data_IF_857693008005
#
_entry.id   IF_857693008005
#
_cell.length_a   1.000
_cell.length_b   1.000
_cell.length_c   1.000
_cell.angle_alpha   90.00
_cell.angle_beta   90.00
_cell.angle_gamma   90.00
#
_symmetry.space_group_name_H-M   'P 1'
#
loop_
_entity.id
_entity.type
_entity.pdbx_description
1 polymer ?
#
# COMPACT_ATOMS: atom_id res chain seq x y z
N UNK A 1 -2.85 -6.14 -46.24
CA UNK A 1 -1.82 -6.48 -45.10
C UNK A 1 -2.20 -6.04 -43.76
N UNK A 2 -2.69 -7.02 -43.26
CA UNK A 2 -3.87 -7.46 -41.52
C UNK A 2 -2.37 -7.34 -40.78
N UNK A 3 -1.86 -6.42 -39.85
CA UNK A 3 -1.22 -7.13 -38.59
C UNK A 3 -0.96 -5.78 -37.75
N UNK A 4 -2.79 -5.27 -37.44
CA UNK A 4 -2.69 -4.14 -36.10
C UNK A 4 -2.96 -5.31 -35.10
N UNK A 5 -1.59 -5.95 -34.45
CA UNK A 5 -1.85 -6.41 -33.10
C UNK A 5 -1.86 -5.28 -32.19
N UNK A 6 -3.51 -5.26 -31.57
CA UNK A 6 -3.56 -4.87 -30.53
C UNK A 6 -2.77 -5.64 -29.32
N UNK A 7 -1.61 -4.68 -28.91
CA UNK A 7 -0.80 -5.40 -28.05
C UNK A 7 -1.66 -5.69 -26.57
N UNK A 8 -2.68 -7.18 -26.13
CA UNK A 8 -3.34 -6.96 -25.51
C UNK A 8 -2.95 -6.69 -24.24
N UNK A 9 -3.83 -5.60 -23.49
CA UNK A 9 -2.67 -5.07 -22.49
C UNK A 9 -2.94 -6.15 -21.30
N UNK A 10 -1.86 -5.72 -20.71
CA UNK A 10 -1.33 -6.90 -19.36
C UNK A 10 -2.23 -6.55 -18.04
N UNK A 11 -2.65 -7.59 -17.95
CA UNK A 11 -3.64 -7.71 -16.93
C UNK A 11 -3.16 -8.26 -15.37
N UNK A 12 -2.41 -9.05 -15.16
CA UNK A 12 -1.68 -9.80 -14.39
C UNK A 12 -0.27 -9.79 -14.15
N UNK A 13 0.58 -9.69 -12.84
CA UNK A 13 1.59 -9.54 -12.90
C UNK A 13 2.43 -10.93 -11.90
N UNK A 14 3.12 -10.86 -12.31
CA UNK A 14 4.33 -12.42 -12.17
C UNK A 14 6.03 -11.86 -11.85
N UNK A 15 6.32 -11.27 -10.82
CA UNK A 15 7.47 -11.05 -10.65
C UNK A 15 8.22 -12.17 -9.53
N UNK A 16 9.54 -12.34 -9.80
CA UNK A 16 10.07 -13.16 -8.52
C UNK A 16 10.89 -11.59 -7.59
N UNK A 17 10.75 -11.74 -6.56
CA UNK A 17 10.73 -10.65 -5.57
C UNK A 17 12.00 -11.37 -4.21
N UNK A 18 12.63 -10.64 -3.40
CA UNK A 18 13.31 -11.05 -2.28
C UNK A 18 11.74 -11.78 -1.28
N UNK A 19 12.00 -12.81 -0.57
CA UNK A 19 10.87 -13.23 0.40
C UNK A 19 10.73 -12.58 1.31
N UNK A 20 11.45 -11.23 2.14
CA UNK A 20 11.09 -10.57 2.97
C UNK A 20 9.80 -9.48 2.74
N UNK A 21 9.70 -9.39 1.04
CA UNK A 21 8.52 -8.66 0.04
C UNK A 21 7.63 -9.30 1.20
N UNK A 22 7.32 -10.56 0.64
CA UNK A 22 6.32 -11.31 0.60
C UNK A 22 5.96 -11.26 2.14
N UNK A 23 6.79 -11.59 2.56
CA UNK A 23 6.53 -11.41 4.24
C UNK A 23 5.91 -10.16 5.32
N UNK A 24 6.06 -8.73 4.63
CA UNK A 24 5.90 -7.85 4.50
C UNK A 24 4.39 -7.64 4.22
N UNK A 25 4.38 -8.38 2.87
CA UNK A 25 2.95 -7.97 2.46
C UNK A 25 2.04 -8.89 3.40
N UNK A 26 2.00 -9.98 3.85
CA UNK A 26 1.50 -10.72 4.49
C UNK A 26 1.29 -9.95 5.71
N UNK A 27 1.92 -9.58 6.56
CA UNK A 27 2.05 -8.71 7.95
C UNK A 27 1.06 -7.74 7.58
N UNK A 28 0.90 -6.84 6.68
CA UNK A 28 0.21 -6.04 6.52
C UNK A 28 -1.43 -6.53 5.99
N UNK A 29 -1.32 -7.07 4.99
CA UNK A 29 -2.46 -7.72 4.66
C UNK A 29 -3.65 -8.42 5.59
N UNK A 30 -2.96 -8.90 6.67
CA UNK A 30 -3.06 -9.20 8.35
C UNK A 30 -3.35 -7.73 8.82
N UNK A 31 -2.59 -7.06 9.33
CA UNK A 31 -2.90 -5.68 9.95
C UNK A 31 -3.92 -4.69 9.30
N UNK A 32 -3.83 -4.85 8.30
CA UNK A 32 -4.65 -3.72 7.36
C UNK A 32 -6.31 -4.17 7.26
N UNK A 33 -6.63 -5.74 7.46
CA UNK A 33 -7.86 -6.82 6.56
C UNK A 33 -7.97 -6.30 5.77
N UNK A 34 -7.36 -6.19 4.83
CA UNK A 34 -7.64 -6.18 3.28
C UNK A 34 -6.91 -7.50 2.68
N UNK A 35 -7.42 -7.87 1.32
CA UNK A 35 -7.19 -8.98 0.39
C UNK A 35 -5.40 -8.46 -0.01
N UNK A 36 -4.73 -9.32 -0.45
CA UNK A 36 -3.78 -9.50 -0.69
C UNK A 36 -3.94 -8.34 -2.14
N UNK A 37 -5.06 -8.92 -2.92
CA UNK A 37 -5.32 -8.64 -3.99
C UNK A 37 -5.18 -6.71 -4.01
N UNK A 38 -5.94 -6.57 -3.48
CA UNK A 38 -6.03 -5.01 -3.09
C UNK A 38 -5.09 -4.53 -2.44
N UNK A 39 -4.06 -4.94 -1.52
CA UNK A 39 -2.72 -4.12 -1.29
C UNK A 39 -1.83 -4.15 -2.30
N UNK A 40 -1.56 -5.08 -3.14
CA UNK A 40 -0.74 -5.46 -4.23
C UNK A 40 -0.86 -4.11 -5.12
N UNK A 41 -2.37 -4.24 -5.47
CA UNK A 41 -3.01 -3.12 -6.62
C UNK A 41 -2.62 -1.75 -6.14
N UNK A 42 -2.82 -1.19 -4.43
CA UNK A 42 -3.29 -0.29 -3.90
C UNK A 42 -1.55 -0.12 -3.87
N UNK A 43 -0.25 -0.71 -3.57
CA UNK A 43 1.15 -0.93 -3.32
C UNK A 43 1.42 -0.28 -4.81
N UNK A 44 0.98 -0.60 -6.07
CA UNK A 44 1.14 -0.78 -7.39
C UNK A 44 1.34 1.11 -7.59
N UNK A 45 0.23 1.35 -7.14
CA UNK A 45 -0.33 2.94 -7.87
C UNK A 45 0.00 4.02 -6.96
N UNK A 46 0.37 3.14 -5.64
CA UNK A 46 1.12 4.98 -4.27
C UNK A 46 2.45 4.64 -4.76
N UNK A 47 3.12 3.35 -4.91
CA UNK A 47 4.42 3.58 -4.82
C UNK A 47 4.81 3.31 -6.05
N UNK A 48 4.57 3.64 -7.19
CA UNK A 48 4.98 3.41 -8.85
C UNK A 48 5.95 5.05 -9.15
N UNK A 49 5.46 6.03 -8.40
CA UNK A 49 5.84 7.80 -8.56
C UNK A 49 7.34 7.52 -7.71
N UNK A 50 7.72 6.47 -7.09
CA UNK A 50 9.25 6.46 -6.28
C UNK A 50 10.49 5.75 -6.75
N UNK A 51 9.64 4.99 -7.82
CA UNK A 51 10.34 3.97 -8.34
C UNK A 51 11.78 3.63 -8.72
N UNK A 52 12.21 5.17 -8.86
CA UNK A 52 13.51 5.66 -9.28
C UNK A 52 14.30 5.68 -8.15
N UNK A 53 14.58 4.76 -7.18
CA UNK A 53 15.32 5.42 -5.83
C UNK A 53 16.38 4.32 -5.50
N UNK A 54 16.41 2.95 -6.63
CA UNK A 54 17.49 2.26 -7.10
C UNK A 54 18.09 1.23 -5.74
N UNK A 55 16.85 0.91 -4.73
CA UNK A 55 16.43 0.21 -3.60
C UNK A 55 17.28 -1.10 -3.44
N UNK A 56 16.92 -1.86 -4.70
CA UNK A 56 16.66 -3.25 -4.85
C UNK A 56 18.29 -3.46 -5.04
N UNK A 57 19.14 -3.23 -5.65
CA UNK A 57 20.15 -3.73 -5.97
C UNK A 57 20.96 -4.30 -5.33
N UNK A 58 20.97 -3.34 -3.79
CA UNK A 58 21.88 -4.04 -3.14
C UNK A 58 21.42 -4.96 -2.03
N UNK A 59 19.83 -5.02 -1.98
CA UNK A 59 19.12 -5.79 -0.63
C UNK A 59 18.87 -7.25 -1.52
N UNK A 60 19.21 -7.84 -2.48
CA UNK A 60 18.92 -8.57 -3.43
C UNK A 60 19.75 -9.68 -2.84
N UNK A 61 20.90 -9.37 -2.42
CA UNK A 61 22.36 -10.09 -2.44
C UNK A 61 22.42 -11.24 -1.50
N UNK A 62 21.25 -11.34 -0.65
CA UNK A 62 21.33 -12.09 0.94
C UNK A 62 20.41 -12.78 0.67
N UNK A 63 19.33 -12.90 -0.12
CA UNK A 63 17.87 -13.04 0.18
C UNK A 63 16.88 -14.26 -0.42
N UNK A 64 16.24 -15.27 -0.16
CA UNK A 64 15.63 -15.99 -1.17
C UNK A 64 14.83 -15.23 -1.93
N UNK A 65 14.86 -15.87 -3.31
CA UNK A 65 13.26 -15.34 -4.30
C UNK A 65 11.83 -16.13 -4.10
N UNK A 66 11.19 -15.19 -4.14
CA UNK A 66 10.01 -15.89 -3.94
C UNK A 66 8.73 -15.11 -5.32
N UNK A 67 7.85 -16.21 -5.81
CA UNK A 67 6.95 -15.01 -6.71
C UNK A 67 6.25 -14.30 -6.24
N UNK A 68 5.87 -13.05 -6.30
CA UNK A 68 4.98 -12.54 -6.02
C UNK A 68 4.14 -12.40 -7.51
N UNK A 69 2.50 -12.96 -7.28
CA UNK A 69 1.74 -12.67 -8.32
C UNK A 69 0.13 -12.06 -8.11
N UNK A 70 -0.10 -11.15 -8.55
CA UNK A 70 -1.71 -10.82 -8.33
C UNK A 70 -2.38 -10.25 -10.04
N UNK A 71 -2.98 -10.35 -9.84
CA UNK A 71 -4.68 -10.00 -10.90
C UNK A 71 -4.35 -8.26 -10.61
N UNK A 72 -4.20 -7.08 -11.90
CA UNK A 72 -4.78 -5.96 -11.61
C UNK A 72 -6.12 -5.58 -11.77
N UNK A 73 -6.73 -4.67 -11.16
CA UNK A 73 -7.61 -4.03 -11.16
C UNK A 73 -8.20 -3.43 -12.47
N UNK A 74 -9.17 -3.54 -12.73
CA UNK A 74 -9.54 -2.98 -14.44
C UNK A 74 -8.87 -2.00 -15.15
N UNK A 75 -9.55 -0.61 -13.42
CA UNK A 75 -9.06 0.68 -13.67
C UNK A 75 -7.54 0.87 -13.74
N UNK A 76 -6.31 -0.14 -12.97
CA UNK A 76 -5.41 -0.15 -12.91
C UNK A 76 -4.26 -0.32 -14.27
N UNK A 77 -5.40 -1.43 -15.36
CA UNK A 77 -4.55 -1.82 -16.30
C UNK A 77 -3.87 -0.94 -17.23
N UNK A 78 -5.03 0.23 -17.46
CA UNK A 78 -4.07 1.25 -18.37
C UNK A 78 -3.05 1.90 -17.70
N UNK A 79 -2.76 2.68 -16.61
CA UNK A 79 -2.36 3.14 -15.91
C UNK A 79 -1.06 2.39 -15.84
N UNK A 80 -0.75 1.01 -15.10
CA UNK A 80 -0.23 -0.24 -15.72
C UNK A 80 1.01 -0.17 -16.96
N UNK A 81 -0.14 -0.35 -17.77
CA UNK A 81 0.87 -0.49 -19.32
C UNK A 81 1.90 0.66 -19.98
N UNK A 82 0.74 1.96 -19.40
CA UNK A 82 1.46 3.16 -19.26
C UNK A 82 2.92 3.62 -18.70
N UNK A 83 3.09 3.16 -17.56
CA UNK A 83 4.19 3.34 -16.55
C UNK A 83 4.96 2.32 -17.14
N UNK A 84 5.05 0.82 -17.51
CA UNK A 84 5.62 -0.09 -18.32
C UNK A 84 6.36 0.30 -19.85
N UNK A 85 5.50 1.77 -20.65
CA UNK A 85 6.01 1.83 -21.79
C UNK A 85 6.98 3.18 -21.53
N UNK A 86 6.64 3.64 -20.10
CA UNK A 86 7.78 4.95 -20.06
C UNK A 86 9.03 4.64 -19.26
N UNK A 87 9.52 3.47 -19.46
CA UNK A 87 11.11 2.80 -18.58
C UNK A 87 11.72 2.10 -19.83
N UNK A 88 12.61 3.45 -19.93
CA UNK A 88 13.90 2.53 -20.30
C UNK A 88 14.79 1.87 -19.98
N UNK A 89 15.56 0.60 -20.40
CA UNK A 89 16.65 0.13 -19.70
C UNK A 89 16.58 -1.03 -18.71
N UNK A 90 15.21 -1.17 -18.64
CA UNK A 90 14.91 -2.37 -17.27
C UNK A 90 13.80 -3.21 -17.88
N UNK A 91 13.91 -4.17 -17.20
CA UNK A 91 12.68 -5.29 -17.51
C UNK A 91 11.30 -4.76 -16.28
N UNK A 92 10.24 -5.81 -17.11
CA UNK A 92 8.81 -5.66 -16.19
C UNK A 92 9.61 -5.76 -14.72
N UNK A 93 10.19 -7.19 -14.40
CA UNK A 93 10.35 -7.86 -13.14
C UNK A 93 11.34 -6.81 -12.38
N UNK A 94 12.04 -6.04 -13.01
CA UNK A 94 12.84 -5.13 -12.34
C UNK A 94 12.62 -4.34 -11.84
N UNK A 95 11.10 -3.56 -13.18
CA UNK A 95 10.42 -2.43 -12.38
C UNK A 95 9.77 -2.86 -11.25
N UNK A 96 8.69 -3.96 -11.16
CA UNK A 96 7.62 -4.48 -10.11
C UNK A 96 9.00 -4.88 -8.78
N UNK A 97 9.44 -4.97 -8.96
CA UNK A 97 10.47 -5.01 -7.33
C UNK A 97 11.18 -4.11 -7.05
N UNK A 98 11.52 -3.21 -7.93
CA UNK A 98 11.76 -2.12 -7.26
C UNK A 98 10.71 -1.12 -6.94
N UNK A 99 9.35 -1.35 -7.39
CA UNK A 99 8.20 -0.68 -6.84
C UNK A 99 7.90 -1.37 -5.27
N UNK A 100 8.07 -2.66 -4.86
CA UNK A 100 7.73 -3.29 -4.02
C UNK A 100 8.66 -2.94 -2.87
N UNK A 101 10.06 -3.04 -3.34
CA UNK A 101 11.15 -2.22 -2.35
C UNK A 101 10.90 -1.08 -2.06
N UNK A 102 10.62 -0.39 -2.88
CA UNK A 102 10.09 1.24 -2.13
C UNK A 102 9.11 1.00 -1.16
N UNK A 103 8.10 -0.26 -1.02
CA UNK A 103 7.46 -0.46 0.03
C UNK A 103 8.02 -1.34 1.30
N UNK A 104 8.50 -1.89 0.70
CA UNK A 104 8.43 -3.34 1.85
C UNK A 104 10.18 -2.69 2.61
N UNK A 105 10.38 -1.59 2.25
CA UNK A 105 11.94 -1.09 3.27
C UNK A 105 11.36 -0.18 4.17
N UNK A 106 10.20 0.30 4.09
CA UNK A 106 9.44 1.63 4.80
C UNK A 106 9.33 0.77 6.07
N UNK A 107 9.03 1.62 6.97
CA UNK A 107 8.60 1.06 8.49
C UNK A 107 7.00 1.19 8.48
N UNK A 108 6.50 0.25 8.99
CA UNK A 108 5.05 -0.09 9.45
C UNK A 108 4.15 1.19 9.13
N UNK A 109 4.72 2.28 10.29
CA UNK A 109 3.71 3.70 9.54
C UNK A 109 3.58 4.57 8.57
N UNK A 110 5.25 4.31 8.34
CA UNK A 110 5.54 5.19 6.81
C UNK A 110 4.73 4.62 5.41
N UNK A 111 4.66 3.18 5.61
CA UNK A 111 3.92 2.03 4.79
C UNK A 111 2.11 2.24 4.50
N UNK A 112 1.38 2.63 6.07
CA UNK A 112 0.20 3.06 6.31
C UNK A 112 0.35 4.63 5.41
N UNK A 113 0.72 5.41 5.92
CA UNK A 113 1.00 7.07 5.70
C UNK A 113 0.95 7.30 4.47
N UNK A 114 1.22 6.58 3.07
CA UNK A 114 1.40 6.34 1.78
C UNK A 114 -0.09 5.55 1.21
N UNK A 115 -0.48 4.16 1.95
CA UNK A 115 -1.19 3.95 1.72
C UNK A 115 -2.50 4.40 1.95
N UNK A 116 -2.39 5.05 3.10
CA UNK A 116 -3.95 5.81 3.90
C UNK A 116 -3.72 7.35 3.71
N UNK A 117 -3.01 7.63 2.96
CA UNK A 117 -3.08 9.51 2.77
C UNK A 117 -4.29 10.41 3.18
N UNK A 118 -5.06 10.18 2.05
CA UNK A 118 -6.11 10.81 2.43
C UNK A 118 -6.60 10.74 3.54
N UNK A 119 -7.32 9.41 4.06
CA UNK A 119 -7.71 8.99 4.94
C UNK A 119 -6.95 9.71 6.48
N UNK A 120 -5.99 9.42 6.53
CA UNK A 120 -4.83 10.12 7.21
C UNK A 120 -4.26 11.65 7.55
N UNK A 121 -4.61 12.50 6.19
CA UNK A 121 -5.57 13.97 6.12
C UNK A 121 -6.44 14.11 6.81
N UNK A 122 -7.31 13.39 6.45
CA UNK A 122 -9.05 13.60 7.15
C UNK A 122 -8.48 13.57 8.58
N UNK A 123 -8.20 12.85 8.85
CA UNK A 123 -8.04 12.41 10.56
C UNK A 123 -7.52 13.37 11.50
N UNK A 124 -6.16 14.08 10.80
CA UNK A 124 -5.44 15.24 11.13
C UNK A 124 -6.11 16.70 11.13
N UNK A 125 -7.22 16.66 10.16
CA UNK A 125 -7.90 18.17 9.98
C UNK A 125 -9.05 17.52 10.73
N UNK A 126 -9.49 16.72 11.16
CA UNK A 126 -10.52 16.77 12.04
C UNK A 126 -10.21 16.44 13.32
N UNK A 127 -8.71 16.11 14.08
CA UNK A 127 -8.21 16.84 15.32
C UNK A 127 -8.40 18.18 15.54
N UNK A 128 -7.55 18.74 14.58
CA UNK A 128 -7.40 20.24 14.44
C UNK A 128 -8.48 21.02 14.96
N UNK A 129 -9.84 20.37 14.32
CA UNK A 129 -10.83 21.21 14.39
C UNK A 129 -11.85 20.82 15.14
N UNK A 130 -11.51 19.84 16.44
CA UNK A 130 -12.29 19.25 17.02
C UNK A 130 -13.50 19.12 16.80
N UNK A 131 -13.80 17.89 15.51
CA UNK A 131 -14.84 17.52 15.10
C UNK A 131 -14.79 16.00 15.80
N UNK A 132 -16.68 15.77 16.11
CA UNK A 132 -17.26 15.01 16.31
C UNK A 132 -17.23 13.88 14.76
N UNK A 133 -16.46 12.57 14.89
CA UNK A 133 -16.29 11.42 14.32
C UNK A 133 -16.79 10.31 14.75
N UNK A 134 -17.86 9.83 13.82
CA UNK A 134 -18.55 8.48 14.31
C UNK A 134 -17.58 7.75 13.05
N UNK A 135 -17.06 6.92 13.64
CA UNK A 135 -16.23 5.54 13.28
C UNK A 135 -17.25 4.10 13.05
N UNK A 136 -16.84 3.58 12.06
CA UNK A 136 -17.06 1.97 11.97
C UNK A 136 -15.96 1.09 12.35
N UNK A 137 -15.75 0.51 13.16
CA UNK A 137 -14.69 -0.29 14.10
C UNK A 137 -15.47 -1.81 13.83
N UNK A 138 -14.04 -3.07 14.58
CA UNK A 138 -14.50 -4.55 14.68
C UNK A 138 -15.77 -4.53 15.11
N UNK A 139 -15.74 -3.87 16.03
CA UNK A 139 -16.92 -4.39 17.33
C UNK A 139 -18.08 -3.31 17.24
N UNK A 140 -18.12 -2.81 16.35
CA UNK A 140 -19.49 -1.94 16.07
C UNK A 140 -18.71 -0.39 15.49
N UNK A 141 -19.93 0.79 15.80
CA UNK A 141 -19.78 2.12 16.09
C UNK A 141 -19.09 2.70 17.24
N UNK A 142 -18.45 4.15 16.67
CA UNK A 142 -17.47 4.22 17.93
C UNK A 142 -17.92 6.22 17.47
N UNK A 143 -18.50 6.89 18.03
CA UNK A 143 -18.37 7.97 18.51
C UNK A 143 -17.62 9.38 19.32
N UNK A 144 -16.69 10.60 18.73
CA UNK A 144 -16.02 10.90 19.87
C UNK A 144 -14.92 11.69 18.84
N UNK A 145 -14.34 12.49 19.73
CA UNK A 145 -13.10 13.22 19.26
C UNK A 145 -11.77 12.68 19.25
N UNK A 146 -11.05 12.72 18.21
CA UNK A 146 -9.52 12.63 18.16
C UNK A 146 -8.80 13.31 19.20
N UNK A 147 -8.22 13.23 19.85
CA UNK A 147 -7.58 13.30 21.45
C UNK A 147 -6.32 13.69 20.70
N UNK A 148 -5.58 12.32 19.77
CA UNK A 148 -4.18 12.24 19.28
C UNK A 148 -4.24 11.12 18.29
N UNK A 149 -3.16 11.38 17.68
CA UNK A 149 -3.17 10.56 16.38
C UNK A 149 -1.50 10.11 16.57
N UNK A 150 -1.04 8.81 17.37
CA UNK A 150 0.24 8.16 17.53
C UNK A 150 0.78 6.92 16.78
N UNK A 151 1.91 6.60 17.04
CA UNK A 151 2.62 5.45 16.62
C UNK A 151 2.03 4.20 17.70
N UNK A 152 1.19 3.36 17.26
CA UNK A 152 1.86 1.85 18.44
C UNK A 152 3.16 1.63 18.67
N UNK A 153 3.56 1.46 20.12
CA UNK A 153 5.44 1.03 20.05
C UNK A 153 5.12 -0.58 20.00
N UNK A 154 4.16 -1.11 19.99
CA UNK A 154 4.80 -2.57 19.59
C UNK A 154 4.67 -3.31 18.39
N UNK A 155 3.77 -2.65 17.23
CA UNK A 155 3.15 -2.54 16.26
C UNK A 155 4.09 -2.01 15.03
N UNK A 156 4.19 -0.82 15.79
CA UNK A 156 4.38 0.55 14.44
C UNK A 156 3.76 1.09 13.67
N UNK A 157 2.46 0.46 14.01
CA UNK A 157 1.20 1.28 12.69
C UNK A 157 0.63 2.63 13.57
N UNK A 158 -0.35 3.13 12.91
CA UNK A 158 -1.12 4.13 13.16
C UNK A 158 -2.31 4.02 14.05
N UNK A 159 -2.22 4.88 15.15
CA UNK A 159 -3.77 4.64 16.17
C UNK A 159 -4.23 6.21 16.21
N UNK A 160 -5.46 6.30 16.18
CA UNK A 160 -5.99 7.47 16.83
C UNK A 160 -6.87 7.22 18.53
N UNK A 161 -6.31 7.96 19.20
CA UNK A 161 -7.14 7.98 20.71
C UNK A 161 -8.48 8.58 20.13
N UNK A 162 -10.07 8.15 20.12
CA UNK A 162 -10.82 8.51 20.21
C UNK A 162 -11.56 8.69 21.33
N UNK A 163 -11.62 9.99 21.96
CA UNK A 163 -12.06 10.05 22.87
C UNK A 163 -10.66 9.24 24.57
N UNK A 164 -11.37 8.19 25.08
CA UNK A 164 -10.82 7.42 25.96
C UNK A 164 -10.46 5.90 25.02
N UNK A 165 -10.84 5.64 24.10
CA UNK A 165 -10.26 4.58 23.25
C UNK A 165 -9.31 4.75 21.93
N UNK A 166 -8.93 3.49 22.22
CA UNK A 166 -7.42 3.87 20.97
C UNK A 166 -8.01 2.69 19.63
N UNK A 167 -8.02 3.28 18.59
CA UNK A 167 -8.12 2.20 17.52
C UNK A 167 -7.14 2.38 16.16
N UNK A 168 -6.48 1.33 15.17
CA UNK A 168 -5.63 1.40 14.43
C UNK A 168 -6.32 2.17 12.95
N UNK A 169 -6.20 3.22 12.81
CA UNK A 169 -6.04 3.66 11.29
C UNK A 169 -6.69 2.68 10.52
N UNK A 170 -5.84 1.89 9.85
CA UNK A 170 -5.97 1.25 8.93
C UNK A 170 -7.31 0.25 8.99
N UNK A 171 -7.57 0.10 10.42
CA UNK A 171 -8.80 -1.17 10.77
C UNK A 171 -10.09 -0.17 10.71
N UNK A 172 -10.16 1.28 10.42
CA UNK A 172 -11.14 2.12 11.06
C UNK A 172 -12.33 2.11 9.75
N UNK A 173 -13.60 2.84 9.42
CA UNK A 173 -13.77 2.76 8.27
C UNK A 173 -14.22 4.35 9.14
N UNK A 174 -14.66 5.63 8.76
CA UNK A 174 -15.35 6.98 8.34
C UNK A 174 -16.49 7.56 8.00
N UNK A 175 -17.29 7.12 8.86
CA UNK A 175 -19.18 7.48 8.15
C UNK A 175 -19.83 8.61 8.18
N UNK A 176 -19.17 9.31 9.38
CA UNK A 176 -19.46 10.92 9.44
C UNK A 176 -19.17 11.93 10.63
#
# INVERSE_FOLDING_TARGET
>A
MNKDGQDKLKDNIRALVPKYLIEVINRDVKHFSISRYKLCNDILVKFSLKFRSNYCQDMMSFEQGEYLQFNLYKQNIVYYNSLRKGIDGITESEMIREIFSSYGILPPFLREINLFREKIAFLISAQKEYRVLKIHTRTGIAEGRIKSIYRDEDTDYLMILLDEKSYYISQIEIIG
#
